data_IF_656663690059
#
_entry.id   IF_656663690059
#
_cell.length_a   1.000
_cell.length_b   1.000
_cell.length_c   1.000
_cell.angle_alpha   90.00
_cell.angle_beta   90.00
_cell.angle_gamma   90.00
#
_symmetry.space_group_name_H-M   'P 1'
#
loop_
_entity.id
_entity.type
_entity.pdbx_description
1 polymer ?
#
# COMPACT_ATOMS: atom_id res chain seq x y z
N UNK A 1 26.06 -61.76 -8.57
CA UNK A 1 26.19 -59.90 -9.23
C UNK A 1 24.64 -59.49 -8.98
N UNK A 2 24.83 -58.23 -8.18
CA UNK A 2 24.44 -57.47 -7.26
C UNK A 2 22.67 -57.41 -7.33
N UNK A 3 22.22 -57.66 -5.53
CA UNK A 3 21.22 -57.25 -5.30
C UNK A 3 20.81 -55.63 -5.44
N UNK A 4 19.57 -55.36 -5.95
CA UNK A 4 19.05 -54.06 -5.95
C UNK A 4 17.84 -53.55 -5.03
N UNK A 5 18.38 -53.66 -3.67
CA UNK A 5 17.53 -52.89 -2.72
C UNK A 5 16.75 -51.65 -2.49
N UNK A 6 15.61 -51.46 -3.01
CA UNK A 6 14.66 -50.24 -2.88
C UNK A 6 14.31 -49.99 -2.18
N UNK A 7 15.61 -48.59 -1.48
CA UNK A 7 14.82 -47.49 -0.63
C UNK A 7 13.96 -46.80 -1.01
N UNK A 8 13.06 -47.11 -0.75
CA UNK A 8 11.71 -45.72 -0.81
C UNK A 8 12.60 -44.74 0.30
N UNK A 9 12.95 -43.71 -0.18
CA UNK A 9 13.17 -41.91 0.52
C UNK A 9 12.20 -41.66 0.45
N UNK A 10 11.41 -41.80 1.81
CA UNK A 10 9.90 -40.99 2.38
C UNK A 10 10.75 -39.31 2.82
N UNK A 11 10.02 -38.52 1.64
CA UNK A 11 10.66 -37.15 1.69
C UNK A 11 9.28 -36.49 2.91
N UNK A 12 9.97 -36.21 3.93
CA UNK A 12 9.15 -35.53 4.44
C UNK A 12 8.26 -34.20 3.81
N UNK A 13 7.15 -34.13 3.76
CA UNK A 13 6.47 -33.11 3.29
C UNK A 13 7.08 -32.15 4.38
N UNK A 14 7.67 -31.30 4.50
CA UNK A 14 8.18 -29.82 4.67
C UNK A 14 6.62 -28.65 4.33
N UNK A 15 6.03 -28.89 5.45
CA UNK A 15 4.88 -28.46 5.40
C UNK A 15 5.19 -26.40 5.06
N UNK A 16 4.17 -25.88 3.95
CA UNK A 16 4.06 -24.98 3.78
C UNK A 16 3.92 -23.62 4.61
N UNK A 17 5.44 -22.67 4.69
CA UNK A 17 5.02 -21.92 5.48
C UNK A 17 5.49 -20.55 4.67
N UNK A 18 5.37 -20.66 3.26
CA UNK A 18 5.98 -20.05 2.01
C UNK A 18 5.07 -19.55 1.33
N UNK A 19 3.32 -20.15 1.25
CA UNK A 19 2.35 -19.85 0.63
C UNK A 19 1.75 -18.19 0.81
N UNK A 20 1.68 -17.79 2.04
CA UNK A 20 1.28 -17.05 2.70
C UNK A 20 1.94 -15.93 2.87
N UNK A 21 3.57 -15.67 2.44
CA UNK A 21 4.31 -14.34 2.50
C UNK A 21 4.45 -14.17 0.73
N UNK A 22 4.02 -15.03 -0.13
CA UNK A 22 4.00 -15.04 -1.05
C UNK A 22 2.59 -14.00 -1.74
N UNK A 23 1.91 -14.70 -1.24
CA UNK A 23 -0.13 -14.40 -1.82
C UNK A 23 -0.03 -12.76 -0.81
N UNK A 24 0.53 -12.64 0.09
CA UNK A 24 0.36 -11.29 0.79
C UNK A 24 1.03 -10.25 0.40
N UNK A 25 2.43 -10.67 -0.37
CA UNK A 25 3.59 -9.67 -0.59
C UNK A 25 3.03 -8.92 -2.97
N UNK A 26 2.43 -10.03 -2.72
CA UNK A 26 1.87 -9.72 -4.33
C UNK A 26 0.49 -8.79 -3.97
N UNK A 27 -0.34 -9.47 -2.72
CA UNK A 27 -1.53 -8.59 -3.29
C UNK A 27 -1.31 -7.01 -2.57
N UNK A 28 -0.12 -6.87 -1.59
CA UNK A 28 0.26 -5.17 -1.72
C UNK A 28 0.87 -4.86 -2.63
N UNK A 29 1.45 -5.61 -3.34
CA UNK A 29 2.27 -4.62 -4.81
C UNK A 29 1.03 -4.32 -5.46
N UNK A 30 0.01 -5.20 -5.38
CA UNK A 30 -0.97 -4.95 -6.45
C UNK A 30 -2.09 -3.45 -5.64
N UNK A 31 -2.34 -3.93 -4.34
CA UNK A 31 -2.81 -2.70 -3.77
C UNK A 31 -1.89 -1.05 -3.87
N UNK A 32 -0.80 -1.06 -4.39
CA UNK A 32 0.04 -0.44 -4.54
C UNK A 32 0.11 0.28 -6.12
N UNK A 33 0.13 -0.44 -6.77
CA UNK A 33 -0.33 -0.61 -8.24
C UNK A 33 -0.94 0.75 -8.74
N UNK A 34 -2.90 -0.02 -8.16
CA UNK A 34 -3.86 0.64 -8.12
C UNK A 34 -3.84 1.60 -7.40
N UNK A 35 -3.41 1.88 -6.27
CA UNK A 35 -3.26 3.53 -5.78
C UNK A 35 -2.76 4.48 -6.34
N UNK A 36 -1.77 4.23 -6.98
CA UNK A 36 -0.77 4.57 -8.01
C UNK A 36 -1.61 5.52 -9.65
N UNK A 37 -2.02 3.96 -9.48
CA UNK A 37 -3.15 4.28 -10.73
C UNK A 37 -4.22 5.49 -11.01
N UNK A 38 -5.28 5.10 -9.64
CA UNK A 38 -6.31 5.83 -9.22
C UNK A 38 -5.78 7.33 -8.80
N UNK A 39 -4.54 7.58 -8.14
CA UNK A 39 -3.96 8.87 -8.35
C UNK A 39 -3.63 9.49 -9.34
N UNK A 40 -3.44 9.15 -10.08
CA UNK A 40 -2.80 9.71 -11.69
C UNK A 40 -4.01 9.84 -12.33
N UNK A 41 -5.10 9.22 -12.48
CA UNK A 41 -6.44 9.35 -12.71
C UNK A 41 -7.03 10.51 -12.45
N UNK A 42 -7.03 10.75 -11.32
CA UNK A 42 -7.94 11.98 -9.81
C UNK A 42 -6.46 13.32 -10.93
N UNK A 43 -5.57 13.04 -10.79
CA UNK A 43 -5.09 14.66 -11.01
C UNK A 43 -5.30 14.47 -13.00
N UNK A 44 -5.69 13.90 -13.83
CA UNK A 44 -5.95 13.80 -15.16
C UNK A 44 -7.87 14.59 -14.78
N UNK A 45 -8.51 14.10 -13.94
CA UNK A 45 -9.96 14.54 -14.12
C UNK A 45 -10.08 16.05 -13.43
N UNK A 46 -8.57 16.62 -12.44
CA UNK A 46 -8.50 17.49 -12.01
C UNK A 46 -7.64 18.14 -12.89
N UNK A 47 -7.31 18.14 -14.07
CA UNK A 47 -6.76 19.13 -15.40
C UNK A 47 -7.80 19.16 -16.11
N UNK A 48 -8.47 18.26 -16.27
CA UNK A 48 -9.46 18.41 -17.18
C UNK A 48 -10.97 19.50 -16.73
N UNK A 49 -10.88 19.86 -14.95
CA UNK A 49 -11.48 20.81 -14.71
C UNK A 49 -13.27 19.69 -14.49
N UNK A 50 -12.88 18.04 -14.37
CA UNK A 50 -14.36 17.30 -14.29
C UNK A 50 -14.28 17.48 -12.80
N UNK A 51 -14.66 17.99 -12.03
CA UNK A 51 -14.69 18.07 -9.99
C UNK A 51 -15.47 17.11 -9.71
N UNK A 52 -16.48 16.51 -10.43
CA UNK A 52 -17.68 15.40 -10.32
C UNK A 52 -16.53 14.13 -10.06
N UNK A 53 -16.02 13.96 -10.81
CA UNK A 53 -15.35 12.83 -11.62
C UNK A 53 -13.78 12.44 -10.10
N UNK A 54 -13.29 14.02 -10.15
CA UNK A 54 -12.11 14.43 -9.06
C UNK A 54 -12.76 13.97 -7.77
N UNK A 55 -13.82 14.27 -7.27
CA UNK A 55 -14.26 14.43 -6.18
C UNK A 55 -14.54 12.80 -5.87
N UNK A 56 -15.37 11.91 -6.35
CA UNK A 56 -15.72 10.56 -6.21
C UNK A 56 -14.18 9.68 -6.57
N UNK A 57 -13.28 10.39 -7.01
CA UNK A 57 -12.05 9.66 -7.12
C UNK A 57 -10.83 9.79 -6.04
N UNK A 58 -10.93 11.43 -5.00
CA UNK A 58 -10.57 11.53 -4.24
C UNK A 58 -11.21 11.08 -3.19
N UNK A 59 -12.36 10.77 -3.05
CA UNK A 59 -12.46 10.03 -1.54
C UNK A 59 -12.27 8.41 -1.73
N UNK A 60 -12.06 7.63 -3.15
CA UNK A 60 -11.53 6.42 -3.27
C UNK A 60 -10.10 6.28 -2.79
N UNK A 61 -9.49 7.61 -3.21
CA UNK A 61 -7.68 7.57 -2.73
C UNK A 61 -7.85 7.99 -1.60
N UNK A 62 -8.57 8.81 -0.99
CA UNK A 62 -8.57 8.93 0.69
C UNK A 62 -9.10 7.20 1.32
N UNK A 63 -9.58 6.09 1.15
CA UNK A 63 -10.18 5.18 1.37
C UNK A 63 -8.73 4.58 1.28
N UNK A 64 -8.33 3.85 0.22
CA UNK A 64 -7.14 3.54 -0.13
C UNK A 64 -5.92 3.52 1.24
N UNK A 65 -5.76 5.04 1.39
CA UNK A 65 -5.07 5.80 2.44
C UNK A 65 -5.33 4.81 3.78
N UNK A 66 -6.18 5.05 4.25
CA UNK A 66 -6.52 5.07 4.83
C UNK A 66 -6.22 3.02 5.55
N UNK A 67 -6.83 2.25 4.39
CA UNK A 67 -6.10 0.92 4.43
C UNK A 67 -4.65 0.82 4.16
N UNK A 68 -3.72 1.45 3.84
CA UNK A 68 -2.18 1.49 3.89
C UNK A 68 -1.88 1.94 5.68
N UNK A 69 -2.60 3.32 5.97
CA UNK A 69 -2.23 3.38 7.17
C UNK A 69 -2.28 2.56 8.60
N UNK A 70 -3.63 1.88 8.31
CA UNK A 70 -4.46 0.34 9.17
C UNK A 70 -2.82 -0.93 8.94
N UNK A 71 -2.92 -1.02 7.65
CA UNK A 71 -2.21 -1.95 7.29
C UNK A 71 -0.52 -1.92 8.06
N UNK A 72 -0.31 -0.70 8.36
CA UNK A 72 1.36 0.01 8.65
C UNK A 72 1.17 -0.14 10.69
N UNK A 73 -0.07 -0.09 10.83
CA UNK A 73 -0.63 0.14 12.31
C UNK A 73 -0.50 -1.57 12.37
N UNK A 74 -1.20 -2.47 11.67
CA UNK A 74 -1.02 -3.73 12.08
C UNK A 74 0.24 -4.60 12.03
N UNK A 75 1.36 -4.00 11.10
CA UNK A 75 3.03 -4.42 11.60
C UNK A 75 2.87 -3.46 12.56
N UNK A 76 2.96 -2.68 13.33
CA UNK A 76 3.66 -2.17 14.00
C UNK A 76 3.42 -2.80 15.82
N UNK A 77 2.36 -2.68 15.67
CA UNK A 77 1.89 -3.89 16.45
C UNK A 77 2.20 -4.83 17.04
N UNK A 78 2.36 -5.59 15.40
CA UNK A 78 3.46 -7.34 15.70
C UNK A 78 4.86 -7.51 15.67
N UNK A 79 5.19 -5.59 15.81
CA UNK A 79 6.59 -5.70 15.33
C UNK A 79 7.10 -5.08 16.40
N UNK A 80 9.10 -5.36 17.14
CA UNK A 80 9.10 -4.69 18.31
C UNK A 80 10.80 -4.12 17.69
N UNK A 81 11.19 -3.22 18.61
CA UNK A 81 12.82 -2.84 18.41
C UNK A 81 13.13 -1.96 17.32
N UNK A 82 14.34 -1.85 16.55
CA UNK A 82 14.14 -0.79 15.60
C UNK A 82 13.43 -1.13 14.59
N UNK A 83 12.68 -1.94 13.99
CA UNK A 83 11.82 -2.42 13.02
C UNK A 83 10.41 -1.64 13.14
N UNK A 84 9.71 -1.85 14.47
CA UNK A 84 8.74 -0.65 14.89
C UNK A 84 9.10 0.88 15.18
N UNK A 85 10.22 1.37 15.43
CA UNK A 85 10.09 2.26 15.31
C UNK A 85 10.46 2.98 13.67
N UNK A 86 11.15 2.09 12.99
CA UNK A 86 10.69 2.62 11.59
C UNK A 86 9.06 2.53 11.23
N UNK A 87 8.22 2.01 11.15
CA UNK A 87 6.79 1.62 11.50
C UNK A 87 6.33 2.43 11.78
N UNK A 88 6.66 2.96 13.50
CA UNK A 88 6.26 4.42 13.80
C UNK A 88 6.33 5.68 13.42
N UNK A 89 8.00 5.90 12.48
CA UNK A 89 7.73 6.96 11.67
C UNK A 89 7.29 6.87 10.37
N UNK A 90 6.93 5.89 9.90
CA UNK A 90 6.39 5.60 8.48
C UNK A 90 4.44 5.71 8.40
N UNK A 91 4.32 5.56 10.06
CA UNK A 91 3.01 5.28 9.98
C UNK A 91 2.74 6.92 10.58
N UNK A 92 3.63 7.63 11.58
CA UNK A 92 3.19 9.06 11.66
C UNK A 92 3.19 10.08 9.97
N UNK A 93 4.34 9.64 9.28
CA UNK A 93 4.62 10.56 8.53
C UNK A 93 2.89 9.78 7.45
N UNK A 94 2.79 9.21 7.00
CA UNK A 94 0.87 8.48 6.31
C UNK A 94 0.40 9.42 7.08
N UNK A 95 0.11 9.25 8.44
CA UNK A 95 -1.01 10.22 9.09
C UNK A 95 -0.84 11.64 8.64
N UNK A 96 0.19 12.48 9.06
CA UNK A 96 0.09 13.66 8.62
C UNK A 96 -0.02 14.22 7.09
N UNK A 97 0.52 13.25 6.17
CA UNK A 97 0.23 12.91 4.91
C UNK A 97 -1.65 12.98 4.46
N UNK A 98 -2.03 11.75 4.88
CA UNK A 98 -3.40 11.70 5.24
C UNK A 98 -4.46 13.38 5.42
N UNK A 99 -3.44 13.48 6.60
CA UNK A 99 -4.54 14.96 7.35
C UNK A 99 -4.51 16.26 6.38
N UNK A 100 -3.26 16.20 5.58
CA UNK A 100 -3.38 17.20 4.56
C UNK A 100 -4.01 17.05 3.10
N UNK A 101 -4.19 16.06 3.03
CA UNK A 101 -4.50 15.16 1.48
C UNK A 101 -6.51 15.71 1.82
N UNK A 102 -7.00 15.69 3.49
CA UNK A 102 -8.24 15.81 3.57
C UNK A 102 -8.45 17.16 2.77
N UNK A 103 -7.83 18.09 3.15
CA UNK A 103 -7.71 19.86 3.40
C UNK A 103 -8.12 20.06 1.74
N UNK A 104 -7.97 19.29 0.81
CA UNK A 104 -7.96 19.74 -0.47
C UNK A 104 -9.13 18.88 -1.05
N UNK A 105 -10.03 18.81 -0.08
CA UNK A 105 -11.57 18.11 -0.77
C UNK A 105 -11.95 19.89 -0.79
N UNK A 106 -12.24 20.54 0.14
CA UNK A 106 -13.18 21.87 -0.36
C UNK A 106 -12.82 22.96 -1.74
N UNK A 107 -11.97 22.54 -2.17
CA UNK A 107 -11.27 23.06 -2.99
C UNK A 107 -10.42 22.77 -3.87
N UNK A 108 -10.90 21.44 -4.81
CA UNK A 108 -9.82 20.55 -5.31
C UNK A 108 -9.40 20.88 -6.91
N UNK A 109 -9.90 21.40 -7.36
CA UNK A 109 -9.77 21.88 -8.81
C UNK A 109 -8.44 23.32 -8.36
N UNK A 110 -8.59 24.20 -7.36
CA UNK A 110 -7.68 24.89 -6.82
C UNK A 110 -6.52 24.38 -6.51
N UNK A 111 -6.65 23.05 -5.62
CA UNK A 111 -5.36 22.33 -5.22
C UNK A 111 -4.62 21.26 -6.03
N UNK A 112 -5.02 21.55 -7.17
CA UNK A 112 -4.53 20.54 -7.96
C UNK A 112 -2.82 20.31 -8.21
N UNK A 113 -2.53 21.09 -8.07
CA UNK A 113 -0.67 21.03 -8.13
C UNK A 113 -0.45 20.49 -6.66
N UNK A 114 -0.66 20.90 -5.68
CA UNK A 114 -0.51 20.71 -4.28
C UNK A 114 -0.88 19.17 -3.79
N UNK A 115 -2.02 18.49 -4.59
CA UNK A 115 -2.63 17.19 -4.66
C UNK A 115 -1.00 16.36 -5.58
N UNK A 116 -0.51 16.90 -6.96
CA UNK A 116 -0.21 15.78 -7.52
C UNK A 116 1.22 15.91 -6.07
N UNK A 117 2.17 16.76 -5.96
CA UNK A 117 3.31 16.49 -5.11
C UNK A 117 2.89 15.85 -4.14
N UNK A 118 1.69 15.91 -3.02
CA UNK A 118 1.28 15.93 -2.33
C UNK A 118 1.63 13.70 -2.51
N UNK A 119 0.73 13.52 -3.40
CA UNK A 119 0.51 12.36 -3.98
C UNK A 119 1.94 11.31 -3.67
N UNK A 120 2.70 11.86 -4.38
CA UNK A 120 3.68 11.32 -4.54
C UNK A 120 4.94 11.10 -2.64
N UNK A 121 4.68 11.83 -2.32
CA UNK A 121 5.03 11.82 -0.88
C UNK A 121 4.55 11.30 -0.04
N UNK A 122 3.09 10.49 -0.74
CA UNK A 122 2.81 8.99 0.19
C UNK A 122 2.85 7.82 -0.13
N UNK A 123 3.33 7.97 -1.65
CA UNK A 123 3.52 6.61 -2.49
C UNK A 123 5.06 6.63 -1.66
N UNK A 124 5.98 7.27 -1.84
CA UNK A 124 7.33 7.22 -1.10
C UNK A 124 7.36 6.67 0.54
N UNK A 125 6.31 6.55 0.90
CA UNK A 125 6.05 6.29 2.09
C UNK A 125 6.06 4.20 2.22
N UNK A 126 5.10 3.86 1.03
CA UNK A 126 4.54 2.78 0.85
C UNK A 126 5.71 1.60 0.38
N UNK A 127 7.25 2.14 0.05
CA UNK A 127 8.41 1.39 0.19
C UNK A 127 9.32 1.47 0.76
#
# INVERSE_FOLDING_TARGET
>A
MIRFLFILLLFPLCTNAQSDSIATQEETIDKRIMFRSKVTQLTSYLNEGNGSAAKRLFKSVSDDMQIFIADTKSAMDSTKGSEHKKLEQKFDRQQQLFMQFQRFEPNLIRNKSSINTWTDQFIQTLY
#
